data_IF_474019302575
#
_entry.id   IF_474019302575
#
_cell.length_a   1.000
_cell.length_b   1.000
_cell.length_c   1.000
_cell.angle_alpha   90.00
_cell.angle_beta   90.00
_cell.angle_gamma   90.00
#
_symmetry.space_group_name_H-M   'P 1'
#
loop_
_entity.id
_entity.type
_entity.pdbx_description
1 polymer ?
#
# COMPACT_ATOMS: atom_id res chain seq x y z
N UNK A 1 25.63 -24.60 -34.24
CA UNK A 1 24.16 -23.33 -34.17
C UNK A 1 23.83 -23.67 -32.60
N UNK A 2 24.30 -22.79 -31.76
CA UNK A 2 23.49 -23.53 -29.89
C UNK A 2 24.69 -22.12 -29.27
N UNK A 3 23.71 -20.87 -29.49
CA UNK A 3 23.94 -19.94 -28.38
C UNK A 3 22.77 -18.65 -28.50
N UNK A 4 21.89 -18.91 -28.10
CA UNK A 4 21.18 -17.59 -28.00
C UNK A 4 20.10 -18.71 -26.36
N UNK A 5 21.13 -18.32 -25.20
CA UNK A 5 20.05 -18.85 -24.00
C UNK A 5 21.26 -17.80 -22.76
N UNK A 6 21.48 -16.54 -23.04
CA UNK A 6 22.21 -15.67 -21.86
C UNK A 6 21.25 -14.18 -21.62
N UNK A 7 20.20 -13.99 -22.99
CA UNK A 7 19.90 -12.56 -22.94
C UNK A 7 18.38 -12.44 -22.20
N UNK A 8 18.26 -12.72 -20.74
CA UNK A 8 17.14 -12.16 -19.79
C UNK A 8 17.62 -12.64 -18.61
N UNK A 9 19.13 -12.95 -17.92
CA UNK A 9 19.55 -13.24 -16.87
C UNK A 9 19.96 -11.46 -15.73
N UNK A 10 19.79 -9.99 -16.91
CA UNK A 10 20.29 -9.71 -16.64
C UNK A 10 19.39 -8.40 -15.77
N UNK A 11 18.28 -7.88 -16.73
CA UNK A 11 17.05 -7.23 -15.86
C UNK A 11 16.25 -7.35 -15.06
N UNK A 12 15.95 -8.36 -14.60
CA UNK A 12 15.28 -8.92 -13.05
C UNK A 12 16.43 -8.76 -11.80
N UNK A 13 16.81 -8.41 -12.24
CA UNK A 13 18.21 -8.37 -10.79
C UNK A 13 17.51 -6.91 -10.13
N UNK A 14 16.60 -5.95 -10.69
CA UNK A 14 16.13 -4.87 -10.17
C UNK A 14 14.77 -4.60 -9.53
N UNK A 15 13.89 -5.51 -9.45
CA UNK A 15 12.26 -5.65 -8.97
C UNK A 15 12.69 -6.23 -7.59
N UNK A 16 12.89 -7.24 -7.84
CA UNK A 16 13.50 -8.08 -5.77
C UNK A 16 14.35 -7.46 -5.23
N UNK A 17 15.75 -6.52 -5.65
CA UNK A 17 16.43 -6.07 -4.80
C UNK A 17 16.75 -4.58 -4.45
N UNK A 18 15.72 -3.73 -4.65
CA UNK A 18 15.91 -1.87 -4.63
C UNK A 18 14.78 -1.86 -3.74
N UNK A 19 14.75 -2.94 -2.67
CA UNK A 19 13.97 -2.27 -1.88
C UNK A 19 15.13 -1.42 -0.81
N UNK A 20 15.72 -0.28 -1.63
CA UNK A 20 15.95 1.20 -1.20
C UNK A 20 15.67 1.34 0.39
N UNK A 21 16.52 2.04 1.30
CA UNK A 21 16.41 2.28 2.96
C UNK A 21 14.92 2.55 3.71
N UNK A 22 13.49 3.23 2.90
CA UNK A 22 12.61 3.39 3.30
C UNK A 22 11.86 1.92 3.56
N UNK A 23 12.07 0.82 3.10
CA UNK A 23 11.75 -0.62 3.21
C UNK A 23 12.55 -0.86 4.67
N UNK A 24 13.96 -0.95 4.47
CA UNK A 24 14.49 -1.14 5.87
C UNK A 24 13.68 -0.37 7.13
N UNK A 25 13.51 1.25 7.28
CA UNK A 25 13.20 1.45 7.99
C UNK A 25 11.83 1.43 8.43
N UNK A 26 11.13 0.92 6.94
CA UNK A 26 9.41 0.42 7.81
C UNK A 26 9.59 -1.13 8.79
N UNK A 27 10.91 -1.87 8.30
CA UNK A 27 10.56 -3.02 8.63
C UNK A 27 11.35 -3.33 9.91
N UNK A 28 12.27 -2.10 10.11
CA UNK A 28 13.43 -2.42 11.10
C UNK A 28 12.95 -1.29 12.78
N UNK A 29 11.59 -0.96 12.49
CA UNK A 29 10.92 -0.01 13.46
C UNK A 29 10.21 -0.68 14.40
N UNK A 30 10.53 -0.31 15.59
CA UNK A 30 10.22 -0.93 16.89
C UNK A 30 8.43 -0.36 16.66
N UNK A 31 7.35 -1.60 16.93
CA UNK A 31 5.78 -1.30 16.76
C UNK A 31 5.52 0.12 17.54
N UNK A 32 4.56 0.72 16.83
CA UNK A 32 3.67 2.41 17.53
C UNK A 32 3.50 2.23 18.81
N UNK A 33 3.96 1.17 19.24
CA UNK A 33 3.38 0.88 20.97
C UNK A 33 4.38 1.38 22.01
N UNK A 34 5.29 2.28 21.59
CA UNK A 34 6.14 2.94 22.64
C UNK A 34 5.92 4.43 22.09
N UNK A 35 5.17 5.02 21.17
CA UNK A 35 5.24 6.78 20.90
C UNK A 35 3.89 7.61 20.75
N UNK A 36 2.84 6.91 21.75
CA UNK A 36 1.82 7.48 21.67
C UNK A 36 1.29 8.26 23.47
N UNK A 37 2.85 9.53 23.27
CA UNK A 37 2.77 9.99 24.78
C UNK A 37 1.70 10.85 24.80
N UNK A 38 0.39 10.26 25.28
CA UNK A 38 -0.99 11.61 26.09
C UNK A 38 -1.05 13.12 24.64
N UNK A 39 -1.67 12.25 23.44
CA UNK A 39 -2.37 12.96 22.38
C UNK A 39 -3.43 12.70 21.82
N UNK A 40 -4.53 13.19 22.44
CA UNK A 40 -5.93 12.51 21.51
C UNK A 40 -5.88 13.31 20.06
N UNK A 41 -6.57 11.37 19.58
CA UNK A 41 -6.85 12.04 18.13
C UNK A 41 -7.98 13.14 18.07
N UNK A 42 -7.86 14.39 18.57
CA UNK A 42 -8.85 15.67 18.37
C UNK A 42 -9.12 15.65 16.51
N UNK A 43 -10.03 16.32 15.95
CA UNK A 43 -10.75 16.12 14.97
C UNK A 43 -10.15 15.53 13.52
N UNK A 44 -10.31 14.57 13.45
CA UNK A 44 -9.92 14.24 12.17
C UNK A 44 -10.64 15.67 11.05
N UNK A 45 -9.99 15.76 9.87
CA UNK A 45 -10.84 16.81 9.31
C UNK A 45 -11.83 16.40 8.82
N UNK A 46 -12.74 16.82 8.48
CA UNK A 46 -13.87 16.11 8.02
C UNK A 46 -13.57 15.85 6.56
N UNK A 47 -12.87 16.15 5.81
CA UNK A 47 -12.78 16.09 4.68
C UNK A 47 -11.56 14.53 4.34
N UNK A 48 -11.02 14.52 5.74
CA UNK A 48 -10.50 12.60 5.77
C UNK A 48 -12.09 11.80 5.66
N UNK A 49 -12.81 12.51 6.71
CA UNK A 49 -13.48 11.48 6.85
C UNK A 49 -14.48 11.10 5.24
N UNK A 50 -14.67 12.11 4.34
CA UNK A 50 -15.66 11.96 3.01
C UNK A 50 -14.40 11.15 2.57
N UNK A 51 -13.21 11.14 2.43
CA UNK A 51 -12.66 10.28 1.82
C UNK A 51 -12.64 8.84 1.99
N UNK A 52 -12.37 8.42 3.45
CA UNK A 52 -12.72 7.38 4.22
C UNK A 52 -13.94 6.82 3.90
N UNK A 53 -15.46 7.76 3.66
CA UNK A 53 -16.61 7.23 3.54
C UNK A 53 -16.75 6.97 2.33
N UNK A 54 -15.44 7.24 1.17
CA UNK A 54 -15.76 7.05 -0.21
C UNK A 54 -15.91 5.93 0.03
N UNK A 55 -14.21 5.17 0.41
CA UNK A 55 -14.00 3.96 0.71
C UNK A 55 -14.88 2.66 1.18
N UNK A 56 -15.91 3.29 2.11
CA UNK A 56 -17.29 2.40 2.41
C UNK A 56 -17.96 1.82 1.21
N UNK A 57 -18.09 2.50 -0.20
CA UNK A 57 -18.92 2.06 -0.98
C UNK A 57 -18.09 1.55 -1.80
N UNK A 58 -16.91 0.98 -2.00
CA UNK A 58 -16.23 0.02 -2.40
C UNK A 58 -16.82 -1.29 -2.23
N UNK A 59 -17.22 -1.77 -2.93
CA UNK A 59 -17.39 -3.68 -2.63
C UNK A 59 -16.20 -4.04 -3.14
N UNK A 60 -15.39 -5.12 -2.43
CA UNK A 60 -14.20 -5.36 -2.78
C UNK A 60 -14.40 -6.93 -2.56
N UNK A 61 -15.69 -7.88 -2.71
CA UNK A 61 -16.31 -8.84 -3.30
C UNK A 61 -17.04 -8.62 -4.88
N UNK A 62 -16.98 -7.57 -4.79
CA UNK A 62 -18.10 -7.27 -6.12
C UNK A 62 -16.54 -7.88 -7.76
N UNK A 63 -16.11 -7.79 -7.80
CA UNK A 63 -15.30 -7.76 -8.93
C UNK A 63 -13.98 -7.97 -8.58
N UNK A 64 -13.84 -9.24 -9.58
CA UNK A 64 -11.50 -9.13 -9.52
C UNK A 64 -11.20 -8.13 -9.66
N UNK A 65 -10.61 -7.35 -8.59
CA UNK A 65 -9.68 -5.88 -8.80
C UNK A 65 -8.30 -5.75 -9.16
N UNK A 66 -7.85 -6.80 -9.74
CA UNK A 66 -6.55 -6.69 -10.49
C UNK A 66 -6.57 -7.88 -11.57
N UNK A 67 -7.74 -8.95 -11.50
CA UNK A 67 -7.22 -10.10 -12.60
C UNK A 67 -6.24 -11.66 -12.17
N UNK A 68 -5.86 -11.10 -11.24
CA UNK A 68 -5.38 -12.37 -10.02
C UNK A 68 -5.67 -12.28 -9.04
N UNK A 69 -5.74 -13.92 -8.33
CA UNK A 69 -6.65 -13.95 -7.34
C UNK A 69 -5.90 -13.83 -5.78
N UNK A 70 -4.28 -13.92 -6.02
CA UNK A 70 -3.81 -13.53 -4.44
C UNK A 70 -3.43 -12.00 -4.85
N UNK A 71 -3.43 -10.84 -5.19
CA UNK A 71 -3.73 -9.00 -5.86
C UNK A 71 -5.30 -9.15 -5.55
N UNK A 72 -6.27 -9.67 -5.83
CA UNK A 72 -7.32 -9.24 -5.42
C UNK A 72 -7.66 -9.94 -3.56
N UNK A 73 -7.11 -11.08 -3.17
CA UNK A 73 -7.17 -10.90 -2.04
C UNK A 73 -6.86 -9.70 -0.62
N UNK A 74 -5.65 -9.70 -1.46
CA UNK A 74 -4.46 -8.41 -0.86
C UNK A 74 -5.41 -7.19 -0.92
N UNK A 75 -5.45 -6.71 -2.05
CA UNK A 75 -6.68 -5.54 -1.90
C UNK A 75 -7.70 -5.61 -0.98
N UNK A 76 -7.98 -6.45 -0.92
CA UNK A 76 -9.51 -7.36 0.10
C UNK A 76 -8.83 -6.82 1.73
N UNK A 77 -7.81 -7.34 1.75
CA UNK A 77 -7.25 -7.16 3.14
C UNK A 77 -6.63 -5.63 3.31
N UNK A 78 -6.06 -4.82 2.37
CA UNK A 78 -5.85 -3.23 2.57
C UNK A 78 -7.45 -2.71 3.30
N UNK A 79 -8.75 -2.89 2.03
CA UNK A 79 -9.40 -2.44 2.22
C UNK A 79 -10.38 -2.74 3.89
N UNK A 80 -9.85 -3.86 4.33
CA UNK A 80 -10.61 -4.48 5.44
C UNK A 80 -9.61 -3.55 6.82
N UNK A 81 -8.26 -3.20 6.58
CA UNK A 81 -7.42 -2.05 7.18
C UNK A 81 -7.92 -0.75 7.37
N UNK A 82 -8.10 -0.67 6.22
CA UNK A 82 -8.40 0.97 5.72
C UNK A 82 -10.31 1.00 6.33
N UNK A 83 -10.78 -0.09 7.03
CA UNK A 83 -12.53 0.07 7.22
C UNK A 83 -12.12 0.11 9.25
N UNK A 84 -11.28 -0.63 9.40
CA UNK A 84 -11.04 -0.74 10.58
C UNK A 84 -10.22 0.63 11.26
N UNK A 85 -9.28 1.32 10.12
CA UNK A 85 -8.67 2.38 10.28
C UNK A 85 -9.92 3.20 11.16
N UNK A 86 -10.98 3.64 9.83
CA UNK A 86 -11.83 4.47 10.10
C UNK A 86 -12.92 4.04 10.95
N UNK A 87 -13.15 3.02 11.55
CA UNK A 87 -13.87 2.22 12.72
C UNK A 87 -13.10 2.63 14.19
N UNK A 88 -11.60 2.29 13.91
CA UNK A 88 -11.16 3.26 15.14
C UNK A 88 -11.00 4.36 15.52
N UNK A 89 -11.20 5.62 14.67
CA UNK A 89 -10.75 7.01 14.08
C UNK A 89 -12.12 6.97 14.80
N UNK A 90 -13.50 6.93 14.00
CA UNK A 90 -14.63 7.56 14.74
C UNK A 90 -15.15 7.00 15.77
N UNK A 91 -14.64 5.77 16.57
CA UNK A 91 -14.96 5.57 17.49
C UNK A 91 -13.98 5.73 18.77
N UNK A 92 -13.08 7.07 18.08
CA UNK A 92 -12.02 7.76 19.50
C UNK A 92 -11.42 6.82 19.90
N UNK A 93 -10.72 5.74 19.34
CA UNK A 93 -9.89 4.73 20.11
C UNK A 93 -8.61 5.11 20.28
N UNK A 94 -7.50 4.55 21.37
CA UNK A 94 -6.19 5.43 22.05
C UNK A 94 -5.81 5.41 20.24
N UNK A 95 -5.13 6.25 20.49
CA UNK A 95 -3.89 6.81 19.75
C UNK A 95 -3.06 5.16 19.55
N UNK A 96 -2.48 4.50 20.60
CA UNK A 96 -1.55 3.41 20.18
C UNK A 96 -2.61 2.58 19.19
N UNK A 97 -3.94 1.87 19.39
CA UNK A 97 -4.67 1.07 18.86
C UNK A 97 -4.83 1.47 17.35
N UNK A 98 -4.73 2.99 17.23
CA UNK A 98 -5.01 3.58 15.71
C UNK A 98 -3.53 3.08 14.80
N UNK A 99 -2.15 3.52 15.53
CA UNK A 99 -1.07 3.41 15.02
C UNK A 99 -1.39 2.03 15.13
N UNK A 100 -1.37 1.07 15.62
CA UNK A 100 -1.05 -0.52 15.25
C UNK A 100 -2.09 -1.18 14.13
N UNK A 101 -2.82 -0.14 13.59
CA UNK A 101 -3.86 -0.54 12.79
C UNK A 101 -2.94 -0.01 11.65
N UNK A 102 -2.50 1.45 11.40
CA UNK A 102 -1.63 2.19 10.61
C UNK A 102 -0.13 1.12 10.13
N UNK A 103 0.27 0.93 10.96
CA UNK A 103 1.54 -0.09 11.00
C UNK A 103 1.02 -1.71 10.24
N UNK A 104 -0.11 -2.12 10.38
CA UNK A 104 -0.46 -3.22 9.09
C UNK A 104 -0.97 -2.41 8.24
N UNK A 105 -1.58 -2.09 7.86
CA UNK A 105 -1.77 -1.11 6.12
C UNK A 105 -0.07 -1.02 5.86
N UNK A 106 0.46 -0.65 5.97
CA UNK A 106 1.29 -0.28 5.71
C UNK A 106 2.43 -1.70 5.21
N UNK A 107 2.58 -2.65 5.86
CA UNK A 107 2.96 -3.94 5.99
C UNK A 107 2.49 -4.72 4.98
N UNK A 108 1.31 -4.27 4.65
CA UNK A 108 0.33 -5.16 3.84
C UNK A 108 0.39 -4.62 2.52
N UNK A 109 0.47 -3.27 2.49
CA UNK A 109 0.31 -2.52 1.34
C UNK A 109 1.71 -3.04 0.53
N UNK A 110 3.30 -2.71 1.34
CA UNK A 110 4.26 -3.59 0.81
C UNK A 110 4.35 -4.76 0.13
N UNK A 111 3.58 -5.40 1.06
CA UNK A 111 3.43 -7.30 0.83
C UNK A 111 3.16 -7.28 -0.88
N UNK A 112 1.93 -6.47 -0.68
CA UNK A 112 0.84 -6.42 -1.87
C UNK A 112 2.14 -6.00 -3.58
N UNK A 113 2.42 -4.52 -2.89
CA UNK A 113 3.36 -4.16 -4.21
C UNK A 113 4.51 -5.45 -4.55
N UNK A 114 4.92 -5.49 -3.70
CA UNK A 114 6.63 -6.63 -3.66
C UNK A 114 5.47 -8.41 -4.73
N UNK A 115 4.52 -8.34 -4.31
CA UNK A 115 4.05 -9.80 -5.38
C UNK A 115 3.37 -9.33 -6.66
N UNK A 116 2.43 -8.20 -6.66
CA UNK A 116 1.90 -7.66 -7.81
C UNK A 116 3.09 -7.88 -8.50
N UNK A 117 4.27 -7.24 -8.39
CA UNK A 117 5.93 -6.23 -8.94
C UNK A 117 5.71 -8.26 -9.52
N UNK A 118 5.64 -9.18 -8.87
CA UNK A 118 6.75 -10.34 -9.43
C UNK A 118 5.55 -10.81 -10.29
N UNK A 119 3.93 -10.94 -10.12
CA UNK A 119 3.29 -11.28 -10.88
C UNK A 119 2.98 -10.46 -12.13
N UNK A 120 3.07 -9.37 -12.63
CA UNK A 120 3.46 -8.37 -13.70
C UNK A 120 4.24 -8.64 -14.76
N UNK A 121 5.61 -9.20 -13.54
CA UNK A 121 7.04 -9.51 -14.20
C UNK A 121 6.93 -10.89 -14.82
N UNK A 122 6.13 -12.03 -14.20
CA UNK A 122 6.13 -12.89 -14.71
C UNK A 122 5.43 -13.29 -15.73
N UNK A 123 4.17 -12.43 -15.91
CA UNK A 123 3.37 -11.94 -16.91
C UNK A 123 3.63 -11.42 -18.38
N UNK A 124 5.09 -10.86 -17.97
CA UNK A 124 5.72 -9.86 -19.48
C UNK A 124 5.24 -8.74 -19.35
N UNK A 125 4.29 -8.37 -18.32
CA UNK A 125 3.44 -7.10 -18.48
C UNK A 125 4.29 -5.76 -19.06
N UNK A 126 4.13 -5.48 -20.46
CA UNK A 126 5.16 -3.82 -20.86
C UNK A 126 5.13 -2.92 -19.80
N UNK A 127 3.69 -2.27 -18.91
CA UNK A 127 4.04 -1.54 -17.95
C UNK A 127 4.67 -1.82 -16.73
N UNK A 128 5.45 -2.63 -16.35
CA UNK A 128 5.97 -3.20 -15.28
C UNK A 128 7.01 -2.33 -14.68
N UNK A 129 7.93 -2.26 -15.93
CA UNK A 129 8.79 -1.04 -14.81
C UNK A 129 8.43 0.78 -14.47
N UNK A 130 7.19 0.73 -14.89
CA UNK A 130 6.54 2.15 -14.59
C UNK A 130 5.62 1.75 -12.95
N UNK A 131 4.78 0.55 -13.30
CA UNK A 131 4.33 0.76 -11.88
C UNK A 131 5.34 -0.35 -10.81
N UNK A 132 6.03 -0.67 -10.80
CA UNK A 132 7.62 -0.73 -10.32
C UNK A 132 7.94 0.59 -9.18
N UNK A 133 8.22 1.76 -10.17
CA UNK A 133 8.42 2.94 -9.76
C UNK A 133 7.18 3.69 -9.04
N UNK A 134 5.92 3.66 -9.70
CA UNK A 134 5.19 4.30 -8.18
C UNK A 134 5.07 3.37 -7.35
N UNK A 135 4.73 2.14 -7.24
CA UNK A 135 5.37 1.66 -5.84
C UNK A 135 6.85 2.17 -5.02
N UNK A 136 7.52 2.36 -5.39
CA UNK A 136 8.71 2.87 -5.15
C UNK A 136 8.85 3.88 -4.50
N UNK A 137 8.09 4.94 -5.35
CA UNK A 137 7.07 6.00 -4.41
C UNK A 137 6.35 6.84 -3.37
N UNK A 138 5.35 5.66 -3.56
CA UNK A 138 4.37 4.93 -2.25
C UNK A 138 5.06 4.80 -1.40
N UNK A 139 5.88 3.43 -1.47
CA UNK A 139 6.77 2.96 0.15
C UNK A 139 7.46 4.24 0.82
N UNK A 140 8.15 4.92 -0.47
CA UNK A 140 9.61 6.02 0.10
C UNK A 140 8.29 7.40 1.27
N UNK A 141 6.90 8.05 0.74
CA UNK A 141 5.97 8.18 0.93
C UNK A 141 5.48 7.68 2.64
N UNK A 142 5.25 6.38 2.14
CA UNK A 142 4.57 6.05 3.64
C UNK A 142 6.00 6.03 4.75
N UNK A 143 7.06 5.93 4.43
CA UNK A 143 8.24 6.04 5.15
C UNK A 143 8.54 7.33 5.91
N UNK A 144 8.26 8.37 4.76
CA UNK A 144 8.60 9.46 5.26
C UNK A 144 7.72 10.85 6.62
N UNK A 145 6.27 9.73 6.18
CA UNK A 145 5.32 10.21 6.73
C UNK A 145 5.26 9.29 8.15
N UNK A 146 5.36 8.14 8.07
CA UNK A 146 5.71 7.23 9.30
C UNK A 146 6.89 7.74 10.47
N UNK A 147 7.65 8.75 9.83
CA UNK A 147 8.80 8.88 10.55
C UNK A 147 8.74 10.13 10.94
N UNK A 148 7.73 11.52 10.27
CA UNK A 148 7.54 12.74 10.60
C UNK A 148 6.67 12.29 11.95
N UNK A 149 5.66 11.42 11.71
CA UNK A 149 4.14 11.09 12.59
C UNK A 149 4.87 10.29 14.08
N UNK A 150 6.17 10.00 13.98
CA UNK A 150 6.86 9.69 14.88
C UNK A 150 7.52 10.34 15.97
N UNK A 151 8.28 11.55 14.89
CA UNK A 151 8.89 12.29 15.65
C UNK A 151 7.87 13.56 16.16
N UNK A 152 6.35 12.81 16.00
CA UNK A 152 5.31 14.15 16.29
C UNK A 152 4.90 15.46 15.89
N UNK A 153 5.75 15.43 14.09
CA UNK A 153 5.73 16.35 13.06
C UNK A 153 4.80 16.54 12.12
N UNK A 154 4.00 15.73 12.26
CA UNK A 154 2.78 15.44 11.69
C UNK A 154 0.97 14.87 11.97
N UNK A 155 0.35 15.06 11.78
CA UNK A 155 -1.01 14.31 12.65
C UNK A 155 -1.41 13.23 11.91
N UNK A 156 -2.12 12.72 12.62
CA UNK A 156 -2.69 11.34 11.82
C UNK A 156 -3.23 11.54 10.82
N UNK A 157 -4.05 12.17 10.98
CA UNK A 157 -5.35 12.71 9.47
C UNK A 157 -3.96 12.57 8.38
N UNK A 158 -3.24 13.58 8.31
CA UNK A 158 -1.88 13.06 7.03
C UNK A 158 -1.94 11.85 6.39
N UNK A 159 -1.71 10.55 7.81
CA UNK A 159 -1.30 9.00 6.91
C UNK A 159 -2.59 8.46 6.80
N UNK A 160 -3.76 8.88 7.28
CA UNK A 160 -4.63 8.66 6.78
C UNK A 160 -5.38 9.18 5.46
N UNK A 161 -4.58 10.16 5.05
CA UNK A 161 -4.85 10.59 3.79
C UNK A 161 -4.53 10.20 2.91
N UNK A 162 -2.94 9.93 3.32
CA UNK A 162 -2.14 9.25 2.18
C UNK A 162 -2.90 7.49 2.01
N UNK A 163 -3.32 6.95 2.91
CA UNK A 163 -3.59 5.86 2.75
C UNK A 163 -4.86 5.55 1.88
N UNK A 164 -5.92 6.17 2.45
CA UNK A 164 -6.93 6.57 1.35
C UNK A 164 -7.10 7.08 0.10
N UNK A 165 -5.99 7.87 -0.05
CA UNK A 165 -6.10 8.52 -1.33
C UNK A 165 -5.14 8.33 -2.40
N UNK A 166 -4.19 8.21 -1.39
CA UNK A 166 -2.57 7.65 -2.63
C UNK A 166 -2.63 6.12 -2.57
N UNK A 167 -2.76 5.41 -1.57
CA UNK A 167 -2.92 3.68 -1.42
C UNK A 167 -3.64 3.34 -2.42
N UNK A 168 -4.99 3.99 -1.73
CA UNK A 168 -6.74 2.85 -2.34
C UNK A 168 -6.91 3.43 -3.33
N UNK A 169 -7.22 4.85 -3.22
CA UNK A 169 -8.00 5.76 -4.38
C UNK A 169 -7.17 5.85 -5.37
N UNK A 170 -5.82 6.27 -5.91
CA UNK A 170 -5.10 6.36 -6.75
C UNK A 170 -4.50 5.32 -7.66
N UNK A 171 -4.63 4.13 -6.80
CA UNK A 171 -3.21 3.17 -7.14
C UNK A 171 -3.98 1.96 -7.15
N UNK A 172 -4.80 1.42 -6.40
CA UNK A 172 -5.37 -0.04 -6.34
C UNK A 172 -6.55 0.23 -7.14
N UNK A 173 -7.63 1.33 -7.34
CA UNK A 173 -9.09 1.63 -7.77
C UNK A 173 -8.36 2.37 -9.28
N UNK A 174 -7.37 2.86 -9.63
CA UNK A 174 -7.01 3.46 -10.68
C UNK A 174 -5.90 2.73 -11.34
N UNK A 175 -4.71 2.74 -10.97
CA UNK A 175 -3.44 2.35 -11.66
C UNK A 175 -3.52 0.67 -12.04
N UNK A 176 -3.94 -0.06 -10.73
CA UNK A 176 -3.94 -1.49 -11.31
C UNK A 176 -4.95 -2.03 -11.94
N UNK A 177 -6.19 -1.17 -11.68
CA UNK A 177 -6.83 -1.51 -13.39
C UNK A 177 -6.13 -1.74 -14.69
N UNK A 178 -5.49 -0.89 -14.90
CA UNK A 178 -4.89 -0.55 -16.01
C UNK A 178 -3.98 -2.07 -16.45
N UNK A 179 -3.50 -2.55 -15.42
CA UNK A 179 -3.03 -4.39 -15.20
C UNK A 179 -3.96 -5.40 -15.49
N UNK A 180 -5.22 -5.34 -15.67
CA UNK A 180 -6.52 -6.38 -15.36
C UNK A 180 -6.32 -6.69 -16.94
N UNK A 181 -6.49 -6.18 -18.02
CA UNK A 181 -7.15 -6.38 -19.61
C UNK A 181 -5.99 -7.54 -20.20
N UNK A 182 -4.56 -6.80 -19.65
CA UNK A 182 -3.26 -7.94 -19.96
C UNK A 182 -3.24 -9.10 -19.09
N UNK A 183 -3.32 -9.02 -17.94
CA UNK A 183 -3.26 -10.46 -17.03
C UNK A 183 -4.22 -11.15 -17.28
N UNK A 184 -5.79 -10.93 -17.85
CA UNK A 184 -6.63 -11.52 -18.38
C UNK A 184 -6.61 -12.08 -19.82
N UNK A 185 -5.79 -11.65 -20.46
CA UNK A 185 -5.83 -11.85 -21.76
C UNK A 185 -4.51 -12.92 -21.81
N UNK A 186 -3.35 -13.72 -20.78
CA UNK A 186 -2.74 -14.20 -20.68
C UNK A 186 -3.58 -15.61 -19.66
N UNK A 187 -4.47 -16.03 -19.46
CA UNK A 187 -4.85 -17.44 -19.08
C UNK A 187 -6.13 -17.96 -20.70
#
# INVERSE_FOLDING_TARGET
>A
MVLDSIWVAGEVLSIVALLCGAYLVLMETEPFLSLFGKRSAAPLLAKNLQLIEGLARYDPYSHSLAGDGVVDTQHQGLFDDANDLRAAILSGRPADEVGAIIDTFIRDAVQHFRDEEAILAAANYPGTAKHAALHRDLVNSAAMLVRRFRAGMLDIGELVQFMAHEVIAKHLLDEDQECIPYLESQR
#
